data_IF_760979974357
#
_entry.id   IF_760979974357
#
_cell.length_a   1.000
_cell.length_b   1.000
_cell.length_c   1.000
_cell.angle_alpha   90.00
_cell.angle_beta   90.00
_cell.angle_gamma   90.00
#
_symmetry.space_group_name_H-M   'P 1'
#
loop_
_entity.id
_entity.type
_entity.pdbx_description
1 polymer ?
#
# COMPACT_ATOMS: atom_id res chain seq x y z
N UNK A 1 -87.60 -34.38 -23.85
CA UNK A 1 -85.93 -33.55 -23.81
C UNK A 1 -85.40 -34.23 -23.06
N UNK A 2 -83.84 -34.83 -23.11
CA UNK A 2 -83.30 -35.25 -22.25
C UNK A 2 -82.21 -34.24 -21.40
N UNK A 3 -82.49 -34.15 -20.11
CA UNK A 3 -82.08 -32.99 -19.15
C UNK A 3 -80.32 -33.95 -18.84
N UNK A 4 -79.54 -32.66 -20.11
CA UNK A 4 -77.82 -33.39 -19.57
C UNK A 4 -77.66 -32.81 -18.27
N UNK A 5 -77.37 -33.71 -17.48
CA UNK A 5 -76.79 -33.23 -16.35
C UNK A 5 -75.45 -32.71 -16.53
N UNK A 6 -75.49 -31.34 -15.96
CA UNK A 6 -74.49 -30.65 -15.80
C UNK A 6 -73.32 -31.49 -15.69
N UNK A 7 -71.89 -31.82 -16.61
CA UNK A 7 -70.41 -32.02 -15.92
C UNK A 7 -69.67 -31.94 -15.35
N UNK A 8 -70.40 -30.66 -13.97
CA UNK A 8 -69.17 -29.78 -12.75
C UNK A 8 -69.11 -31.23 -11.71
N UNK A 9 -69.84 -32.41 -11.81
CA UNK A 9 -69.45 -32.98 -10.78
C UNK A 9 -69.30 -34.53 -10.82
N UNK A 10 -68.47 -34.60 -12.22
CA UNK A 10 -67.39 -35.61 -12.30
C UNK A 10 -66.19 -36.26 -11.41
N UNK A 11 -66.14 -37.08 -10.71
CA UNK A 11 -65.02 -37.42 -9.86
C UNK A 11 -63.59 -37.11 -11.08
N UNK A 12 -63.63 -37.09 -12.63
CA UNK A 12 -62.41 -36.80 -12.95
C UNK A 12 -62.37 -35.05 -12.94
N UNK A 13 -62.93 -34.05 -13.07
CA UNK A 13 -62.67 -32.80 -12.28
C UNK A 13 -62.12 -32.62 -11.12
N UNK A 14 -62.54 -33.10 -10.08
CA UNK A 14 -61.42 -33.06 -8.83
C UNK A 14 -60.14 -33.68 -8.80
N UNK A 15 -60.06 -34.97 -9.73
CA UNK A 15 -58.88 -35.44 -9.93
C UNK A 15 -58.12 -34.47 -10.48
N UNK A 16 -58.76 -33.68 -12.03
CA UNK A 16 -57.72 -33.03 -13.12
C UNK A 16 -57.64 -31.76 -11.63
N UNK A 17 -58.17 -31.28 -10.87
CA UNK A 17 -58.19 -29.86 -10.07
C UNK A 17 -56.74 -30.33 -8.80
N UNK A 18 -56.43 -31.72 -8.73
CA UNK A 18 -55.71 -32.04 -7.75
C UNK A 18 -54.32 -32.04 -8.15
N UNK A 19 -54.33 -32.59 -9.33
CA UNK A 19 -53.04 -33.06 -10.59
C UNK A 19 -52.35 -31.75 -10.60
N UNK A 20 -53.61 -30.55 -11.51
CA UNK A 20 -53.46 -28.98 -11.64
C UNK A 20 -52.48 -28.23 -10.23
N UNK A 21 -53.04 -28.44 -8.84
CA UNK A 21 -52.51 -27.87 -8.03
C UNK A 21 -51.37 -28.55 -7.95
N UNK A 22 -51.46 -29.67 -7.84
CA UNK A 22 -49.14 -30.66 -7.81
C UNK A 22 -48.70 -30.12 -8.56
N UNK A 23 -49.26 -29.68 -9.94
CA UNK A 23 -48.21 -29.32 -10.68
C UNK A 23 -47.75 -27.74 -10.92
N UNK A 24 -48.86 -26.86 -10.01
CA UNK A 24 -48.56 -25.42 -9.80
C UNK A 24 -46.99 -25.40 -8.26
N UNK A 25 -47.98 -26.80 -7.34
CA UNK A 25 -46.80 -26.73 -6.63
C UNK A 25 -45.20 -26.83 -6.76
N UNK A 26 -45.12 -27.86 -7.98
CA UNK A 26 -43.80 -27.98 -8.02
C UNK A 26 -43.23 -27.12 -9.05
N UNK A 27 -44.07 -26.29 -9.66
CA UNK A 27 -43.72 -24.88 -10.25
C UNK A 27 -42.80 -24.29 -9.90
N UNK A 28 -43.75 -23.69 -8.30
CA UNK A 28 -43.33 -22.74 -7.79
C UNK A 28 -42.16 -23.12 -6.82
N UNK A 29 -42.02 -24.16 -6.29
CA UNK A 29 -40.77 -25.15 -5.75
C UNK A 29 -39.61 -25.02 -6.68
N UNK A 30 -39.77 -25.22 -7.85
CA UNK A 30 -38.58 -24.83 -8.67
C UNK A 30 -38.11 -23.84 -8.74
N UNK A 31 -39.24 -22.76 -9.19
CA UNK A 31 -38.73 -21.20 -9.24
C UNK A 31 -37.89 -20.99 -7.81
N UNK A 32 -38.64 -21.12 -7.13
CA UNK A 32 -37.70 -20.90 -5.61
C UNK A 32 -36.65 -21.16 -5.52
N UNK A 33 -36.23 -22.43 -6.10
CA UNK A 33 -34.87 -23.33 -5.85
C UNK A 33 -33.79 -22.54 -7.05
N UNK A 34 -34.59 -22.35 -7.95
CA UNK A 34 -33.32 -21.69 -9.11
C UNK A 34 -33.03 -20.04 -8.91
N UNK A 35 -34.17 -19.43 -7.89
CA UNK A 35 -34.12 -17.98 -7.20
C UNK A 35 -32.51 -17.93 -6.37
N UNK A 36 -32.99 -18.95 -5.51
CA UNK A 36 -31.90 -19.36 -4.54
C UNK A 36 -30.53 -19.44 -5.05
N UNK A 37 -30.48 -20.50 -6.11
CA UNK A 37 -29.31 -21.05 -6.95
C UNK A 37 -28.60 -19.59 -7.09
N UNK A 38 -29.18 -18.88 -8.10
CA UNK A 38 -28.76 -17.61 -8.65
C UNK A 38 -28.05 -16.76 -7.60
N UNK A 39 -29.14 -16.41 -6.28
CA UNK A 39 -28.55 -15.22 -5.11
C UNK A 39 -27.25 -16.05 -4.47
N UNK A 40 -26.91 -17.44 -4.52
CA UNK A 40 -26.08 -18.15 -4.11
C UNK A 40 -24.86 -17.66 -5.22
N UNK A 41 -25.02 -17.72 -6.42
CA UNK A 41 -23.77 -17.53 -7.37
C UNK A 41 -23.42 -16.23 -7.62
N UNK A 42 -24.46 -15.42 -7.31
CA UNK A 42 -23.80 -14.01 -7.02
C UNK A 42 -23.25 -13.60 -6.08
N UNK A 43 -23.23 -13.96 -4.66
CA UNK A 43 -22.45 -13.98 -3.41
C UNK A 43 -20.84 -14.88 -3.99
N UNK A 44 -21.03 -15.77 -4.07
CA UNK A 44 -19.70 -16.77 -4.42
C UNK A 44 -18.94 -15.66 -5.48
N UNK A 45 -19.41 -15.30 -6.25
CA UNK A 45 -19.22 -14.00 -7.69
C UNK A 45 -18.58 -12.84 -6.74
N UNK A 46 -19.27 -11.88 -5.57
CA UNK A 46 -19.10 -11.24 -5.16
C UNK A 46 -17.76 -11.35 -3.77
N UNK A 47 -17.71 -12.54 -3.35
CA UNK A 47 -16.28 -12.73 -2.84
C UNK A 47 -14.91 -13.25 -3.41
N UNK A 48 -15.16 -13.77 -4.32
CA UNK A 48 -14.30 -13.94 -5.31
C UNK A 48 -13.61 -12.37 -5.90
N UNK A 49 -14.80 -11.65 -6.44
CA UNK A 49 -14.36 -10.40 -6.53
C UNK A 49 -13.52 -9.73 -5.72
N UNK A 50 -13.87 -9.62 -4.34
CA UNK A 50 -13.22 -8.76 -2.74
C UNK A 50 -11.93 -9.07 -2.84
N UNK A 51 -11.65 -10.95 -3.38
CA UNK A 51 -10.31 -11.44 -2.79
C UNK A 51 -9.79 -11.22 -3.82
N UNK A 52 -9.67 -10.96 -5.06
CA UNK A 52 -8.75 -10.58 -6.23
C UNK A 52 -8.83 -9.24 -6.15
N UNK A 53 -9.69 -8.12 -5.40
CA UNK A 53 -9.23 -6.89 -5.21
C UNK A 53 -8.04 -6.55 -4.12
N UNK A 54 -7.75 -7.25 -3.57
CA UNK A 54 -6.99 -7.70 -2.51
C UNK A 54 -5.90 -7.94 -2.75
N UNK A 55 -5.78 -9.05 -3.98
CA UNK A 55 -4.53 -9.66 -4.59
C UNK A 55 -3.69 -9.17 -5.18
N UNK A 56 -4.62 -7.66 -5.99
CA UNK A 56 -4.15 -6.47 -6.94
C UNK A 56 -3.56 -5.11 -6.06
N UNK A 57 -2.94 -5.29 -5.36
CA UNK A 57 -2.91 -3.66 -4.22
C UNK A 57 -1.42 -4.49 -3.64
N UNK A 58 -0.71 -4.89 -4.87
CA UNK A 58 1.18 -4.79 -4.68
C UNK A 58 1.83 -3.25 -5.80
N UNK A 59 0.97 -2.42 -4.66
CA UNK A 59 1.18 -0.68 -5.07
C UNK A 59 2.89 -1.12 -4.95
N UNK A 60 3.76 -0.75 -5.88
CA UNK A 60 5.39 -1.10 -5.84
C UNK A 60 5.80 0.64 -5.73
N UNK A 61 5.50 0.93 -4.50
CA UNK A 61 6.11 1.98 -3.85
C UNK A 61 7.59 2.14 -3.76
N UNK A 62 8.41 2.90 -4.27
CA UNK A 62 9.92 3.03 -3.89
C UNK A 62 10.27 4.30 -3.37
N UNK A 63 10.61 4.30 -2.36
CA UNK A 63 11.00 5.25 -1.82
C UNK A 63 12.94 5.75 -1.89
N UNK A 64 13.06 7.16 -2.16
CA UNK A 64 14.64 7.31 -2.53
C UNK A 64 15.18 8.03 -1.13
N UNK A 65 15.46 7.42 -0.43
CA UNK A 65 16.40 8.26 0.45
C UNK A 65 17.77 9.08 0.04
N UNK A 66 17.82 10.10 0.05
CA UNK A 66 19.36 10.63 -0.33
C UNK A 66 19.80 11.33 0.69
N UNK A 67 20.91 10.98 1.73
CA UNK A 67 21.44 11.87 2.31
C UNK A 67 22.75 12.94 2.03
N UNK A 68 23.04 13.45 3.01
CA UNK A 68 24.38 14.46 2.68
C UNK A 68 24.59 14.71 4.69
N UNK A 69 25.86 15.04 4.70
CA UNK A 69 26.47 15.31 6.13
C UNK A 69 25.15 16.71 6.72
N UNK A 70 24.47 17.20 6.32
CA UNK A 70 23.54 18.41 6.18
C UNK A 70 22.68 18.63 6.09
N UNK A 71 21.64 17.45 5.24
CA UNK A 71 20.58 17.40 5.00
C UNK A 71 19.74 16.15 4.39
N UNK A 72 18.72 15.64 4.40
CA UNK A 72 18.38 14.89 4.01
C UNK A 72 16.65 14.92 3.43
N UNK A 73 16.94 14.30 1.79
CA UNK A 73 15.85 13.96 1.05
C UNK A 73 15.06 12.77 0.88
N UNK A 74 13.82 13.03 0.92
CA UNK A 74 12.94 11.79 1.33
C UNK A 74 11.91 12.02 -0.31
N UNK A 75 11.80 10.88 -1.11
CA UNK A 75 11.06 10.73 -2.41
C UNK A 75 10.13 9.61 -2.08
N UNK A 76 8.84 9.29 -2.22
CA UNK A 76 8.14 8.61 -2.77
C UNK A 76 7.78 8.48 -3.70
N UNK A 77 7.43 7.68 -4.58
CA UNK A 77 7.21 7.21 -5.77
C UNK A 77 6.72 6.10 -6.09
N UNK A 78 5.50 6.74 -6.73
CA UNK A 78 4.42 5.35 -7.10
C UNK A 78 4.52 5.58 -8.60
N UNK A 79 3.72 4.43 -8.77
CA UNK A 79 3.09 4.69 -10.76
C UNK A 79 2.05 5.83 -10.79
N UNK A 80 1.85 6.70 -10.01
CA UNK A 80 0.55 7.60 -10.04
C UNK A 80 0.93 8.68 -9.63
N UNK A 81 2.24 8.87 -9.09
CA UNK A 81 2.19 10.17 -7.99
C UNK A 81 3.80 10.28 -7.64
N UNK A 82 4.49 10.97 -7.63
CA UNK A 82 5.82 11.51 -6.79
C UNK A 82 5.57 12.33 -5.56
N UNK A 83 6.26 12.16 -4.79
CA UNK A 83 6.08 12.99 -3.27
C UNK A 83 7.55 13.21 -2.77
N UNK A 84 8.08 14.34 -2.69
CA UNK A 84 9.41 15.06 -2.72
C UNK A 84 9.19 15.69 -0.89
N UNK A 85 10.03 14.85 0.00
CA UNK A 85 9.99 16.02 1.39
C UNK A 85 11.30 16.08 1.31
N UNK A 86 11.61 17.16 2.75
CA UNK A 86 13.18 17.71 3.13
C UNK A 86 12.70 18.05 4.14
N UNK A 87 13.89 18.21 4.99
CA UNK A 87 13.86 19.33 6.42
C UNK A 87 13.63 20.59 6.38
N UNK A 88 13.96 20.80 4.87
CA UNK A 88 13.72 22.70 4.98
C UNK A 88 12.21 22.55 4.93
N UNK A 89 11.67 21.69 4.24
CA UNK A 89 10.02 21.91 3.97
C UNK A 89 9.28 21.95 5.11
N UNK A 90 9.69 20.87 6.46
CA UNK A 90 9.35 21.06 7.86
C UNK A 90 9.24 22.24 8.67
N UNK A 91 9.93 23.31 8.42
CA UNK A 91 10.70 24.64 8.29
C UNK A 91 11.96 24.28 9.56
N UNK A 92 12.58 23.19 9.35
CA UNK A 92 14.39 23.34 10.01
C UNK A 92 14.95 23.86 9.18
N UNK A 93 16.14 24.76 9.92
CA UNK A 93 16.87 25.85 9.62
C UNK A 93 18.60 25.88 9.88
N UNK A 94 19.58 25.93 8.99
CA UNK A 94 20.92 25.96 9.79
C UNK A 94 21.00 24.56 10.36
N UNK A 95 21.55 24.47 12.05
CA UNK A 95 21.63 23.41 12.58
C UNK A 95 21.12 22.15 12.97
N UNK A 96 20.01 22.76 12.95
CA UNK A 96 19.11 22.30 13.44
C UNK A 96 18.77 20.74 12.56
N UNK A 97 18.67 21.16 11.19
CA UNK A 97 18.85 19.65 10.03
C UNK A 97 19.55 18.78 10.51
N UNK A 98 20.80 18.84 11.53
CA UNK A 98 21.44 17.54 11.73
C UNK A 98 20.91 17.56 13.59
N UNK A 99 19.68 17.27 13.44
CA UNK A 99 19.69 16.29 14.80
C UNK A 99 18.87 15.44 14.54
N UNK A 100 18.76 14.12 15.71
CA UNK A 100 17.88 13.10 14.93
C UNK A 100 16.61 13.67 15.75
N UNK A 101 16.01 15.15 15.83
CA UNK A 101 14.58 14.92 16.05
C UNK A 101 14.37 15.48 14.50
N UNK A 102 14.74 16.27 13.77
CA UNK A 102 14.52 16.66 12.59
C UNK A 102 14.36 15.55 11.90
N UNK A 103 15.18 14.75 11.56
CA UNK A 103 15.04 12.95 10.96
C UNK A 103 13.66 12.52 11.74
N UNK A 104 13.52 12.11 12.94
CA UNK A 104 12.51 11.63 13.19
C UNK A 104 11.16 12.03 12.89
N UNK A 105 10.67 13.57 12.74
CA UNK A 105 9.46 14.45 12.47
C UNK A 105 9.29 14.32 10.95
N UNK A 106 10.29 14.50 9.79
CA UNK A 106 10.67 14.45 8.27
C UNK A 106 9.94 12.80 8.62
N UNK A 107 10.31 11.44 9.37
CA UNK A 107 9.96 9.98 8.93
C UNK A 107 8.52 10.19 9.77
N UNK A 108 7.92 11.04 10.14
CA UNK A 108 6.55 10.79 10.99
C UNK A 108 5.64 11.36 9.60
N UNK A 109 6.21 12.72 9.04
CA UNK A 109 4.77 13.38 8.06
C UNK A 109 5.64 12.14 6.79
N UNK A 110 6.25 11.57 6.45
CA UNK A 110 6.60 10.81 4.87
C UNK A 110 5.66 9.47 5.06
N UNK A 111 5.84 8.97 7.04
CA UNK A 111 4.89 7.84 7.29
C UNK A 111 3.28 8.13 6.80
N UNK A 112 2.79 9.52 7.46
CA UNK A 112 1.29 9.76 7.28
C UNK A 112 0.83 9.92 5.39
N UNK A 113 2.16 10.82 4.80
CA UNK A 113 1.61 10.97 3.65
C UNK A 113 1.67 9.01 2.76
N UNK A 114 2.79 8.06 3.18
CA UNK A 114 2.48 6.97 2.54
C UNK A 114 1.16 6.17 3.06
N UNK A 115 0.58 6.63 4.20
CA UNK A 115 -0.57 6.00 4.74
C UNK A 115 -2.22 6.39 3.77
N UNK A 116 -1.46 7.71 3.12
CA UNK A 116 -2.82 8.55 2.39
C UNK A 116 -2.89 7.81 0.94
N UNK A 117 -1.67 7.25 0.63
CA UNK A 117 -1.29 7.09 -1.05
C UNK A 117 -1.91 5.26 -1.08
N UNK A 118 -1.60 4.45 0.20
CA UNK A 118 -2.13 3.31 0.13
C UNK A 118 -2.12 2.19 1.94
N UNK A 119 -2.56 1.66 1.72
CA UNK A 119 -2.82 0.64 2.79
C UNK A 119 -3.06 -0.95 2.50
N UNK A 120 -2.37 -1.64 2.95
CA UNK A 120 -1.35 -1.86 3.55
C UNK A 120 -0.07 -1.68 2.27
N UNK A 121 1.33 -0.69 2.78
CA UNK A 121 2.53 -0.47 1.85
C UNK A 121 3.11 -1.39 2.08
N UNK A 122 3.70 -1.41 1.08
CA UNK A 122 4.84 -2.76 0.22
C UNK A 122 6.25 -1.40 -0.02
N UNK A 123 7.09 -1.61 0.70
CA UNK A 123 8.41 -0.69 0.44
C UNK A 123 9.59 -1.18 -0.18
N UNK A 124 10.26 -0.75 -1.58
CA UNK A 124 11.31 -0.68 -1.73
C UNK A 124 12.50 0.71 -1.63
N UNK A 125 13.11 0.34 -0.78
CA UNK A 125 14.15 1.68 -0.20
C UNK A 125 15.12 1.52 -0.96
N UNK A 126 15.92 2.92 -1.55
CA UNK A 126 17.15 2.68 -2.47
C UNK A 126 17.55 4.25 -1.91
N UNK A 127 18.54 3.65 -0.74
CA UNK A 127 19.66 4.95 0.12
C UNK A 127 20.94 4.96 -0.74
N UNK A 128 21.05 6.31 -0.74
CA UNK A 128 22.59 6.63 -0.60
C UNK A 128 23.68 6.67 1.00
N UNK A 129 24.23 6.22 1.65
CA UNK A 129 25.01 6.23 3.22
C UNK A 129 25.48 7.78 3.06
N UNK A 130 25.59 7.98 4.10
CA UNK A 130 26.80 8.90 4.38
C UNK A 130 26.13 9.84 5.39
N UNK A 131 25.48 8.68 6.96
CA UNK A 131 24.41 9.70 7.84
C UNK A 131 24.15 8.82 8.96
N UNK A 132 24.79 9.10 10.08
CA UNK A 132 24.53 8.40 11.40
C UNK A 132 22.92 8.17 12.15
N UNK A 133 22.26 9.26 11.20
CA UNK A 133 20.56 10.03 11.90
C UNK A 133 19.87 9.18 11.51
N UNK A 134 19.96 8.05 10.08
CA UNK A 134 19.21 7.30 9.57
C UNK A 134 18.39 6.31 10.54
N UNK A 135 19.45 5.65 11.35
CA UNK A 135 19.03 4.58 12.36
C UNK A 135 17.52 5.54 12.74
N UNK A 136 17.21 6.48 13.27
CA UNK A 136 15.85 7.05 13.79
C UNK A 136 15.15 6.96 13.08
N UNK A 137 15.14 7.35 11.42
CA UNK A 137 14.34 7.55 10.67
C UNK A 137 13.91 6.40 10.19
N UNK A 138 14.84 5.05 10.38
CA UNK A 138 13.77 3.54 10.29
C UNK A 138 12.82 3.19 11.39
N UNK A 139 13.73 3.46 12.51
CA UNK A 139 13.02 3.40 14.04
C UNK A 139 11.62 3.96 13.52
N UNK A 140 11.00 5.08 13.15
CA UNK A 140 9.85 5.39 12.77
C UNK A 140 9.16 4.58 11.94
N UNK A 141 9.74 3.83 10.79
CA UNK A 141 8.88 3.05 9.97
C UNK A 141 8.69 1.70 10.68
N UNK A 142 9.36 1.50 11.17
CA UNK A 142 9.12 0.01 12.16
C UNK A 142 8.10 0.03 13.06
N UNK A 143 7.95 1.51 13.47
CA UNK A 143 7.25 1.58 14.49
C UNK A 143 5.72 1.82 13.73
N UNK A 144 5.38 2.24 12.66
CA UNK A 144 4.31 2.44 12.18
C UNK A 144 3.99 0.98 11.15
N UNK A 145 4.52 -0.23 11.46
CA UNK A 145 4.10 -1.70 10.88
C UNK A 145 4.45 -1.50 9.39
N UNK A 146 5.10 0.00 8.79
CA UNK A 146 5.45 -0.46 7.46
C UNK A 146 6.45 -1.66 7.05
N UNK A 147 5.66 -2.07 6.21
CA UNK A 147 6.50 -3.23 5.53
C UNK A 147 7.45 -2.83 4.72
N UNK A 148 9.09 -2.99 4.80
CA UNK A 148 9.63 -2.85 3.73
C UNK A 148 10.58 -4.09 3.07
N UNK A 149 10.53 -4.36 2.50
CA UNK A 149 10.40 -5.24 1.31
C UNK A 149 12.29 -5.67 0.78
N UNK A 150 12.99 -4.62 0.44
CA UNK A 150 14.51 -4.48 0.01
C UNK A 150 15.15 -3.01 0.31
N UNK A 151 15.99 -3.25 0.67
CA UNK A 151 17.37 -1.85 0.47
C UNK A 151 17.75 -1.93 -0.13
N UNK A 152 18.01 -1.16 -1.15
CA UNK A 152 19.52 -0.81 -2.48
C UNK A 152 20.23 0.36 -1.63
N UNK A 153 21.37 -0.38 -1.93
CA UNK A 153 22.61 0.62 -2.19
C UNK A 153 22.53 1.63 -3.26
N UNK A 154 22.45 3.00 -3.39
CA UNK A 154 22.57 3.85 -4.68
C UNK A 154 23.77 4.77 -4.86
N UNK A 155 24.73 4.48 -4.06
CA UNK A 155 26.12 5.72 -3.39
C UNK A 155 26.63 5.21 -4.58
N UNK A 156 27.31 6.52 -5.23
CA UNK A 156 27.45 6.33 -6.48
C UNK A 156 29.20 6.24 -6.66
N UNK A 157 29.95 5.47 -7.02
CA UNK A 157 31.05 5.04 -7.04
C UNK A 157 32.00 5.41 -8.26
N UNK A 158 32.71 6.57 -8.34
CA UNK A 158 33.43 6.58 -9.51
C UNK A 158 34.68 5.95 -9.96
N UNK A 159 34.83 5.65 -10.62
CA UNK A 159 36.14 5.24 -11.43
C UNK A 159 36.94 5.99 -12.49
N UNK A 160 37.97 6.10 -11.42
CA UNK A 160 38.62 7.14 -11.64
C UNK A 160 38.39 8.76 -11.82
N UNK A 161 37.53 9.04 -11.19
CA UNK A 161 36.36 10.25 -11.43
C UNK A 161 37.70 11.77 -10.98
N UNK A 162 36.52 12.74 -11.45
CA UNK A 162 37.39 14.07 -11.24
C UNK A 162 38.33 14.27 -10.03
N UNK A 163 39.16 15.13 -10.32
CA UNK A 163 40.46 15.81 -9.15
C UNK A 163 39.84 16.11 -7.83
N UNK A 164 39.28 15.72 -6.41
CA UNK A 164 38.88 15.95 -5.50
C UNK A 164 39.25 17.65 -5.28
N UNK A 165 37.88 18.18 -5.10
CA UNK A 165 38.36 20.02 -4.36
C UNK A 165 39.00 19.98 -3.08
N UNK A 166 39.95 20.77 -3.44
CA UNK A 166 41.20 21.48 -2.22
C UNK A 166 40.15 21.71 -0.77
N UNK A 167 41.16 20.85 -0.17
CA UNK A 167 40.55 20.76 1.60
C UNK A 167 40.60 22.46 1.73
N UNK A 168 39.69 22.90 3.10
CA UNK A 168 39.79 24.15 3.53
C UNK A 168 41.30 24.38 3.92
N UNK A 169 41.89 25.42 4.27
CA UNK A 169 43.01 25.73 4.62
C UNK A 169 43.01 25.15 6.36
N UNK A 170 41.77 26.07 6.55
CA UNK A 170 41.81 25.92 7.84
C UNK A 170 41.86 24.53 8.47
N UNK A 171 40.89 23.62 7.92
CA UNK A 171 40.73 22.53 8.05
C UNK A 171 42.15 21.92 7.69
N UNK A 172 42.82 22.04 7.13
CA UNK A 172 44.47 21.60 6.86
C UNK A 172 45.43 21.86 7.63
N UNK A 173 45.15 23.25 8.75
CA UNK A 173 45.99 23.44 9.68
C UNK A 173 45.82 22.69 10.94
N UNK A 174 44.30 22.35 10.82
CA UNK A 174 43.58 21.66 12.33
C UNK A 174 44.07 20.23 11.89
N UNK A 175 44.45 19.72 10.95
CA UNK A 175 44.43 18.64 11.14
C UNK A 175 46.04 18.00 10.86
N UNK A 176 46.85 19.37 10.38
CA UNK A 176 48.12 19.02 10.92
C UNK A 176 48.81 19.28 12.52
N UNK A 177 47.80 20.56 13.22
CA UNK A 177 47.97 20.44 14.22
C UNK A 177 47.23 19.21 15.19
N UNK A 178 46.61 18.36 15.13
CA UNK A 178 46.38 17.43 15.24
C UNK A 178 46.90 16.05 15.16
N UNK A 179 47.61 16.06 13.99
CA UNK A 179 48.66 14.82 14.11
C UNK A 179 50.42 15.07 14.71
N UNK A 180 50.46 16.72 14.66
CA UNK A 180 51.85 17.20 15.67
C UNK A 180 51.18 16.76 16.98
N UNK A 181 50.48 16.69 17.33
CA UNK A 181 49.65 16.27 18.88
C UNK A 181 49.61 15.26 19.15
N UNK A 182 49.86 14.31 18.45
CA UNK A 182 49.80 12.71 18.92
C UNK A 182 51.53 11.99 19.28
N UNK A 183 52.19 12.80 18.98
CA UNK A 183 53.79 12.64 18.63
C UNK A 183 54.05 13.16 20.33
#
# INVERSE_FOLDING_TARGET
MYNIKTTKNLPIFSSIKKANRLLMNYSHKYQKQNKNLKITELELHNQFLQHIDKKQSNTNVKLYITTTLNNIFVTIVTPTQILTQTLAALGFKGKSHQTIYAYKMLAEKNVLDLMKISNPVVLNIYINTLNSKLKSFFKIYTANNIQIQHIYDTTPIPYNGCRKKKISIKKKKKSVIKYLSYR
#
